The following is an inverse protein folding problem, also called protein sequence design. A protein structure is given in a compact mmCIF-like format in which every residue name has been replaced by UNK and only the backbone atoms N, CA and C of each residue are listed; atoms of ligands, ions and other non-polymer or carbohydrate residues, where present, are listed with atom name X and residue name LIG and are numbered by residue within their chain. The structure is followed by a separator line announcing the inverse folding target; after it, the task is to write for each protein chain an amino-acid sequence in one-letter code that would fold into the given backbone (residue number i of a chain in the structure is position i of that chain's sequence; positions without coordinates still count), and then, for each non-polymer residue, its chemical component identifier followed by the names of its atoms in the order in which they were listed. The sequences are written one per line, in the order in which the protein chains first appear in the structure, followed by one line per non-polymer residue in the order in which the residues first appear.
data_IF_938635979899
#
_entry.id   IF_938635979899
#
_cell.length_a   1.000
_cell.length_b   1.000
_cell.length_c   1.000
_cell.angle_alpha   90.00
_cell.angle_beta   90.00
_cell.angle_gamma   90.00
#
_symmetry.space_group_name_H-M   'P 1'
#
loop_
_entity.id
_entity.type
_entity.pdbx_description
1 polymer ?
#
# COMPACT_ATOMS: atom_id res chain seq x y z
N UNK A 1 -12.53 -17.27 4.50
CA UNK A 1 -12.18 -17.33 3.55
C UNK A 1 -10.68 -16.61 3.72
N UNK A 2 -9.74 -18.07 4.05
CA UNK A 2 -8.31 -16.68 4.13
C UNK A 2 -7.76 -15.92 2.66
N UNK A 3 -6.98 -15.01 3.07
CA UNK A 3 -6.92 -13.66 2.27
C UNK A 3 -5.72 -14.02 1.42
N UNK A 4 -6.18 -14.20 -0.23
CA UNK A 4 -4.72 -14.71 -0.64
C UNK A 4 -4.70 -14.06 -2.00
N UNK A 5 -3.52 -13.19 -2.32
CA UNK A 5 -3.12 -12.85 -3.41
C UNK A 5 -2.96 -13.66 -5.10
N UNK A 6 -3.73 -13.26 -6.07
CA UNK A 6 -3.03 -13.95 -7.30
C UNK A 6 -1.38 -14.28 -7.61
N UNK A 7 -1.15 -15.30 -7.90
CA UNK A 7 0.36 -15.39 -8.14
C UNK A 7 1.30 -14.35 -8.83
N UNK A 8 0.07 -13.98 -10.22
CA UNK A 8 0.59 -12.45 -10.37
C UNK A 8 0.97 -11.30 -10.09
N UNK A 9 0.27 -10.71 -9.24
CA UNK A 9 -0.01 -10.16 -8.01
C UNK A 9 1.43 -10.63 -7.43
N UNK A 10 1.39 -11.52 -6.91
CA UNK A 10 2.64 -11.92 -6.26
C UNK A 10 4.35 -11.89 -6.68
N UNK A 11 3.81 -12.06 -8.24
CA UNK A 11 5.32 -12.12 -8.93
C UNK A 11 5.51 -10.47 -9.06
N UNK A 12 4.15 -9.69 -9.64
CA UNK A 12 4.79 -8.30 -9.63
C UNK A 12 4.92 -7.77 -8.66
N UNK A 13 4.99 -7.97 -7.40
CA UNK A 13 5.05 -7.12 -5.82
C UNK A 13 6.62 -7.70 -5.66
N UNK A 14 7.24 -9.57 -6.01
CA UNK A 14 8.76 -9.25 -6.06
C UNK A 14 9.89 -8.29 -7.09
N UNK A 15 9.23 -8.55 -8.22
CA UNK A 15 10.18 -7.70 -9.42
C UNK A 15 9.77 -6.16 -9.48
N UNK A 16 8.49 -5.35 -9.11
CA UNK A 16 8.02 -4.06 -9.26
C UNK A 16 8.72 -3.65 -8.03
N UNK A 17 9.04 -4.37 -7.07
CA UNK A 17 9.04 -3.85 -5.76
C UNK A 17 10.85 -3.17 -5.96
N UNK A 18 11.69 -4.22 -6.56
CA UNK A 18 12.74 -4.18 -6.86
C UNK A 18 12.91 -3.25 -7.74
N UNK A 19 12.29 -2.90 -8.78
CA UNK A 19 12.70 -2.02 -10.15
C UNK A 19 12.45 -0.43 -9.24
N UNK A 20 10.97 -0.38 -8.79
CA UNK A 20 10.65 1.19 -8.05
C UNK A 20 11.75 1.10 -6.97
N UNK A 21 12.05 0.28 -6.05
CA UNK A 21 13.63 0.65 -5.34
C UNK A 21 14.59 1.51 -6.26
N UNK A 22 15.43 0.55 -7.07
CA UNK A 22 15.98 1.06 -8.02
C UNK A 22 15.73 2.36 -8.54
N UNK A 23 14.68 2.86 -8.96
CA UNK A 23 14.75 3.68 -9.71
C UNK A 23 14.86 5.41 -8.40
N UNK A 24 14.11 5.02 -7.45
CA UNK A 24 14.05 5.64 -5.85
C UNK A 24 15.54 6.05 -5.85
N UNK A 25 16.61 5.05 -5.51
CA UNK A 25 17.84 5.35 -5.28
C UNK A 25 18.37 5.57 -6.52
N UNK A 26 18.10 5.91 -7.69
CA UNK A 26 18.73 6.10 -8.63
C UNK A 26 18.65 7.84 -8.92
N UNK A 27 17.40 8.17 -8.31
CA UNK A 27 17.01 9.49 -8.42
C UNK A 27 16.56 10.54 -7.09
N UNK A 28 16.71 9.35 -6.06
CA UNK A 28 16.71 10.19 -5.21
C UNK A 28 17.77 9.86 -3.74
N UNK A 29 17.95 10.91 -2.66
CA UNK A 29 19.12 9.88 -1.78
C UNK A 29 18.34 9.80 -0.50
N UNK A 30 17.63 8.59 -0.15
CA UNK A 30 17.24 7.77 0.53
C UNK A 30 17.64 8.00 2.33
N UNK A 31 17.09 8.38 3.31
CA UNK A 31 17.70 8.01 4.39
C UNK A 31 16.27 7.53 5.37
N UNK A 32 15.98 6.23 5.71
CA UNK A 32 14.98 5.64 6.86
C UNK A 32 15.70 5.62 8.04
N UNK A 33 14.68 5.91 9.33
CA UNK A 33 14.85 5.62 10.82
C UNK A 33 13.98 5.14 11.37
N UNK A 34 14.15 4.68 12.50
CA UNK A 34 13.10 4.19 13.33
C UNK A 34 12.99 2.62 12.35
N UNK A 35 13.60 1.81 11.40
CA UNK A 35 13.41 0.68 11.18
C UNK A 35 13.15 -0.05 12.04
N UNK A 36 14.05 -0.26 13.28
CA UNK A 36 13.84 -0.86 14.07
C UNK A 36 12.52 -1.42 14.72
N UNK A 37 11.50 0.20 14.97
CA UNK A 37 10.17 -0.25 14.78
C UNK A 37 9.12 -1.09 14.62
N UNK A 38 9.43 -1.43 13.49
CA UNK A 38 8.80 -2.04 12.28
C UNK A 38 8.74 -3.25 13.20
N UNK A 39 7.26 -4.10 13.20
CA UNK A 39 6.93 -5.19 13.92
C UNK A 39 7.42 -6.08 13.01
N UNK A 40 7.80 -7.53 13.88
CA UNK A 40 7.70 -8.73 12.79
C UNK A 40 6.64 -8.85 11.98
N UNK A 41 7.15 -9.81 11.05
CA UNK A 41 5.62 -10.32 9.94
C UNK A 41 4.72 -10.79 10.60
N UNK A 42 3.35 -9.92 10.29
CA UNK A 42 2.36 -10.64 11.06
C UNK A 42 0.75 -9.97 10.76
N UNK A 43 -0.16 -9.80 11.34
CA UNK A 43 -0.93 -8.87 11.50
C UNK A 43 -1.07 -7.49 12.37
N UNK A 44 -0.78 -6.48 11.23
CA UNK A 44 -0.46 -5.31 11.62
C UNK A 44 -1.66 -4.25 10.83
N UNK A 45 -1.52 -2.63 11.45
CA UNK A 45 -2.06 -1.32 10.25
C UNK A 45 -1.04 -0.75 10.35
N UNK A 46 -0.63 -0.08 8.90
CA UNK A 46 0.30 0.68 8.87
C UNK A 46 -0.48 2.03 8.50
N UNK A 47 -0.08 3.39 9.07
CA UNK A 47 -1.15 4.47 8.85
C UNK A 47 -0.19 5.31 8.64
N UNK A 48 -0.03 5.49 7.30
CA UNK A 48 1.09 6.19 6.91
C UNK A 48 0.02 8.18 6.80
N UNK A 49 0.99 9.11 6.81
CA UNK A 49 0.92 10.63 6.48
C UNK A 49 0.89 10.14 4.82
N UNK A 50 -0.22 11.08 3.89
CA UNK A 50 0.03 11.00 2.47
C UNK A 50 -0.32 12.28 2.43
N UNK A 51 1.46 12.84 1.88
CA UNK A 51 1.95 14.13 1.42
C UNK A 51 1.55 14.79 -0.13
N UNK A 52 2.41 13.55 -0.62
CA UNK A 52 2.73 13.06 -2.48
C UNK A 52 2.37 11.96 -2.69
N UNK A 53 2.26 11.67 -3.82
CA UNK A 53 1.71 11.44 -4.90
C UNK A 53 2.74 10.09 -4.50
N UNK A 54 4.09 9.80 -4.66
CA UNK A 54 4.67 9.30 -4.45
C UNK A 54 4.99 8.24 -3.07
N UNK A 55 4.55 8.65 -1.80
CA UNK A 55 4.56 8.24 -0.89
C UNK A 55 4.02 6.84 -0.87
N UNK A 56 2.52 6.66 -1.29
CA UNK A 56 2.20 4.99 -1.52
C UNK A 56 3.56 4.07 -2.39
N UNK A 57 3.55 4.59 -3.50
CA UNK A 57 4.80 3.49 -4.28
C UNK A 57 5.98 3.51 -2.95
N UNK A 58 6.29 4.75 -2.43
CA UNK A 58 7.79 4.35 -1.81
C UNK A 58 7.94 3.64 -0.29
N UNK A 59 6.76 3.73 0.23
CA UNK A 59 6.43 3.15 1.37
C UNK A 59 5.76 1.79 0.91
N UNK A 60 5.44 1.12 -0.21
CA UNK A 60 5.33 -0.32 -0.56
C UNK A 60 6.03 -0.94 -0.95
N UNK A 61 7.19 -0.11 -1.43
CA UNK A 61 8.61 -0.62 -2.39
C UNK A 61 9.40 -1.24 -1.30
N UNK A 62 9.48 -0.30 -0.09
CA UNK A 62 10.60 -0.41 0.83
C UNK A 62 10.67 -0.83 2.19
N UNK A 63 8.80 -1.20 2.40
CA UNK A 63 8.57 -2.00 3.72
C UNK A 63 9.05 -3.27 3.68
N UNK A 64 9.71 -4.02 4.48
CA UNK A 64 10.23 -5.35 4.76
C UNK A 64 9.24 -5.89 4.21
N UNK A 65 8.03 -5.80 4.45
CA UNK A 65 7.09 -7.03 4.02
C UNK A 65 6.35 -7.07 3.12
N UNK A 66 5.66 -7.29 2.01
CA UNK A 66 4.86 -6.83 0.92
C UNK A 66 3.29 -6.49 1.40
N UNK A 67 2.84 -5.23 1.96
CA UNK A 67 1.80 -4.98 2.98
C UNK A 67 0.70 -5.03 1.65
N UNK A 68 -0.30 -5.55 2.09
CA UNK A 68 -1.65 -4.98 1.62
C UNK A 68 -2.50 -3.74 1.45
N UNK A 69 -2.12 -3.14 0.23
CA UNK A 69 -2.69 -1.63 0.28
C UNK A 69 -4.38 -1.47 -0.33
N UNK A 70 -4.64 -0.26 -0.07
CA UNK A 70 -5.88 0.16 0.30
C UNK A 70 -5.85 1.65 -0.53
N UNK A 71 -6.32 1.79 -1.79
CA UNK A 71 -6.30 3.07 -2.85
C UNK A 71 -7.76 3.43 -3.51
N UNK A 72 -7.38 4.67 -3.29
CA UNK A 72 -8.43 5.95 -4.07
C UNK A 72 -9.15 5.08 -5.37
N UNK A 73 -10.58 4.29 -5.59
CA UNK A 73 -11.18 3.93 -6.40
C UNK A 73 -10.69 4.83 -7.82
N UNK A 74 -10.96 6.03 -7.70
CA UNK A 74 -11.11 7.26 -8.42
C UNK A 74 -9.60 7.32 -9.10
N UNK A 75 -8.49 6.95 -8.70
CA UNK A 75 -6.98 6.73 -8.67
C UNK A 75 -6.90 5.54 -9.72
N UNK A 76 -7.63 4.47 -9.85
CA UNK A 76 -7.59 3.18 -10.49
C UNK A 76 -8.01 3.63 -11.41
N UNK A 77 -9.05 4.42 -12.06
CA UNK A 77 -9.41 4.94 -13.59
C UNK A 77 -8.46 5.82 -14.60
N UNK A 78 -7.45 5.67 -13.55
CA UNK A 78 -6.53 6.53 -14.57
C UNK A 78 -4.93 5.51 -15.07
N UNK A 79 -4.96 5.62 -16.10
CA UNK A 79 -4.10 4.87 -17.25
C UNK A 79 -2.98 4.35 -16.30
N UNK A 80 -1.73 5.18 -16.59
CA UNK A 80 -0.41 4.78 -15.72
C UNK A 80 -0.64 4.24 -14.29
N UNK A 81 -1.05 5.25 -13.18
CA UNK A 81 -1.55 4.91 -11.73
C UNK A 81 -2.29 3.67 -11.74
N UNK A 82 -3.65 3.46 -12.32
CA UNK A 82 -4.18 2.56 -12.83
C UNK A 82 -3.70 1.01 -12.00
N UNK A 83 -3.07 0.57 -13.53
CA UNK A 83 -2.10 -0.08 -13.71
C UNK A 83 -1.16 -0.29 -12.70
N UNK A 84 -0.38 0.29 -12.45
CA UNK A 84 0.34 -0.17 -11.20
C UNK A 84 -0.25 -0.78 -9.86
N UNK A 85 -1.35 0.19 -9.55
CA UNK A 85 -2.43 0.06 -8.59
C UNK A 85 -2.81 -1.85 -8.88
N UNK A 86 -3.68 -2.10 -9.90
CA UNK A 86 -3.93 -3.25 -10.17
C UNK A 86 -2.80 -4.24 -9.70
N UNK A 87 -1.30 -4.35 -10.92
CA UNK A 87 -0.57 -4.89 -10.90
C UNK A 87 0.06 -5.68 -9.25
N UNK A 88 0.04 -4.33 -8.25
CA UNK A 88 -0.02 -4.49 -6.85
C UNK A 88 -1.14 -5.39 -6.35
N UNK A 89 -1.88 -5.12 -6.65
CA UNK A 89 -3.44 -6.09 -6.12
C UNK A 89 -3.88 -4.77 -5.04
N UNK A 90 -3.99 -3.23 -5.29
CA UNK A 90 -4.29 -2.55 -4.54
C UNK A 90 -6.15 -2.84 -4.28
N UNK A 91 -6.49 -2.40 -3.23
CA UNK A 91 -7.91 -2.61 -3.18
C UNK A 91 -8.85 -1.30 -3.28
N UNK A 92 -9.51 -1.38 -3.95
CA UNK A 92 -10.74 -0.08 -3.93
C UNK A 92 -11.47 0.21 -2.98
N UNK A 93 -11.08 1.53 -3.00
CA UNK A 93 -11.95 2.39 -1.99
C UNK A 93 -12.57 3.56 -2.58
N UNK A 94 -14.31 3.57 -1.83
CA UNK A 94 -14.87 4.42 -2.73
C UNK A 94 -14.87 5.69 -1.34
N UNK A 95 -13.87 6.42 -1.63
CA UNK A 95 -14.56 7.93 -0.51
C UNK A 95 -16.06 8.41 0.06
N UNK A 96 -15.82 8.72 1.20
CA UNK A 96 -16.87 8.87 1.47
C UNK A 96 -17.98 8.13 1.50
N UNK A 97 -18.01 6.68 1.10
CA UNK A 97 -19.01 5.79 1.70
C UNK A 97 -18.89 4.91 2.93
N UNK A 98 -19.61 4.51 3.18
CA UNK A 98 -19.14 3.37 4.49
C UNK A 98 -19.41 2.32 3.41
N UNK A 99 -18.22 1.27 3.04
CA UNK A 99 -18.16 0.21 2.54
C UNK A 99 -18.07 -1.34 3.70
N UNK A 100 -19.37 -2.06 3.85
CA UNK A 100 -18.94 -2.97 4.66
C UNK A 100 -17.98 -4.55 4.20
N UNK A 101 -17.77 -4.33 2.62
CA UNK A 101 -17.37 -5.75 2.07
C UNK A 101 -16.23 -5.31 2.00
N UNK A 102 -15.61 -3.60 2.29
CA UNK A 102 -14.03 -3.62 2.23
C UNK A 102 -13.58 -3.71 3.79
N UNK A 103 -14.63 -3.35 4.60
CA UNK A 103 -14.39 -3.82 5.99
C UNK A 103 -14.37 -5.10 6.45
N UNK A 104 -14.77 -6.07 5.89
CA UNK A 104 -14.69 -7.53 5.72
C UNK A 104 -13.43 -7.89 5.29
N UNK A 105 -12.84 -7.63 4.23
CA UNK A 105 -11.98 -7.46 3.49
C UNK A 105 -10.18 -7.52 4.02
N UNK A 106 -10.62 -5.95 4.76
CA UNK A 106 -9.56 -5.43 5.42
C UNK A 106 -9.47 -6.50 6.90
N UNK A 107 -10.69 -7.26 7.62
CA UNK A 107 -9.97 -7.85 9.17
C UNK A 107 -10.17 -9.65 7.85
N UNK A 108 -9.86 -10.07 7.41
CA UNK A 108 -9.74 -11.18 6.34
C UNK A 108 -8.27 -11.27 5.75
N UNK A 109 -7.67 -9.71 5.74
CA UNK A 109 -6.70 -9.57 5.84
C UNK A 109 -5.75 -10.02 6.96
N UNK A 110 -5.92 -9.05 7.98
CA UNK A 110 -5.31 -9.31 9.23
C UNK A 110 -6.00 -10.72 9.86
N UNK A 111 -6.92 -11.34 9.89
CA UNK A 111 -6.92 -12.84 10.00
C UNK A 111 -6.22 -13.51 9.33
N UNK A 112 -5.59 -13.70 7.95
CA UNK A 112 -4.36 -14.34 6.83
C UNK A 112 -3.42 -13.94 7.60
N UNK A 113 -3.10 -13.11 8.92
CA UNK A 113 -1.81 -12.28 9.22
C UNK A 113 -0.92 -11.92 8.48
N UNK A 114 -1.33 -10.77 7.57
CA UNK A 114 -0.97 -9.80 6.91
C UNK A 114 -1.08 -8.65 7.48
N UNK A 115 -0.32 -7.51 7.19
CA UNK A 115 -0.15 -6.04 7.22
C UNK A 115 -0.71 -5.40 5.92
N UNK A 116 -1.39 -4.54 6.77
CA UNK A 116 -1.96 -3.43 5.66
C UNK A 116 -1.68 -1.91 5.97
N UNK A 117 -1.58 -1.88 4.58
CA UNK A 117 -1.04 0.16 4.91
C UNK A 117 -3.16 0.95 4.70
N UNK A 118 -2.82 1.67 5.64
CA UNK A 118 -4.09 3.09 5.62
C UNK A 118 -3.55 4.48 5.70
N UNK A 119 -4.09 5.24 4.36
CA UNK A 119 -3.64 6.57 5.01
C UNK A 119 -4.94 7.11 5.57
N UNK A 120 -5.03 7.72 7.23
CA UNK A 120 -6.24 7.76 7.60
C UNK A 120 -6.91 9.12 7.27
N UNK A 121 -6.48 9.68 6.57
CA UNK A 121 -6.42 11.31 6.65
C UNK A 121 -8.09 11.26 4.77
N UNK A 122 -7.92 9.63 4.43
CA UNK A 122 -8.23 9.92 3.25
C UNK A 122 -8.07 10.06 2.14
N UNK A 123 -6.63 10.73 1.99
CA UNK A 123 -6.21 11.51 0.60
C UNK A 123 -5.35 12.49 1.20
N UNK A 124 -4.34 13.02 0.35
CA UNK A 124 -3.75 14.06 0.20
C UNK A 124 -3.78 15.08 1.06
N UNK A 125 -2.72 15.22 2.27
CA UNK A 125 -2.70 16.68 3.42
C UNK A 125 -1.91 18.09 2.76
N UNK A 126 -2.64 18.60 2.14
CA UNK A 126 -2.12 19.96 1.56
C UNK A 126 -1.55 20.89 2.78
N UNK A 127 -2.21 21.15 4.41
CA UNK A 127 -1.86 21.59 5.06
C UNK A 127 -0.69 20.69 6.49
N UNK A 128 0.22 21.07 6.59
CA UNK A 128 0.60 20.12 8.10
C UNK A 128 -0.29 20.18 8.92
N UNK A 129 -0.98 19.66 9.29
CA UNK A 129 -1.87 19.48 10.55
C UNK A 129 -1.20 19.31 11.62
#
# INVERSE_FOLDING_TARGET
MPFTQPLSVRFFRVYGRLIVRAIFRAGCKLSFSGLENIPPPGAYIIAMNHLATYDPPLLLAFWPHAPESLGASDMMGKFFTGHIMRWYGTIPVHRGEFDRALLDKALDILKSNRPFVIAPEGGRTHKAG
#
